data_IF_101325224575
#
_entry.id   IF_101325224575
#
_cell.length_a   1.000
_cell.length_b   1.000
_cell.length_c   1.000
_cell.angle_alpha   90.00
_cell.angle_beta   90.00
_cell.angle_gamma   90.00
#
_symmetry.space_group_name_H-M   'P 1'
#
loop_
_entity.id
_entity.type
_entity.pdbx_description
1 polymer ?
#
# COMPACT_ATOMS: atom_id res chain seq x y z
N UNK A 1 -12.23 -1.92 -1.94
CA UNK A 1 -11.73 -3.01 -1.92
C UNK A 1 -12.98 -4.37 -1.40
N UNK A 2 -14.07 -4.33 -0.72
CA UNK A 2 -14.71 -4.85 -0.19
C UNK A 2 -15.83 -5.37 -1.57
N UNK A 3 -16.16 -6.42 -2.21
CA UNK A 3 -16.92 -6.38 -3.16
C UNK A 3 -18.25 -8.04 -2.84
N UNK A 4 -19.35 -7.49 -2.64
CA UNK A 4 -19.73 -8.76 -1.83
C UNK A 4 -20.03 -10.23 -2.22
N UNK A 5 -19.54 -9.99 -4.16
CA UNK A 5 -19.95 -11.18 -4.85
C UNK A 5 -18.28 -11.77 -4.79
N UNK A 6 -17.37 -11.03 -4.52
CA UNK A 6 -16.06 -11.08 -4.67
C UNK A 6 -15.42 -11.45 -3.19
N UNK A 7 -16.65 -11.18 -2.16
CA UNK A 7 -15.64 -11.00 -0.98
C UNK A 7 -14.86 -10.09 -0.60
N UNK A 8 -13.79 -10.60 0.47
CA UNK A 8 -12.30 -9.76 0.71
C UNK A 8 -11.53 -9.96 -0.34
N UNK A 9 -11.51 -11.03 -1.58
CA UNK A 9 -10.40 -10.80 -2.62
C UNK A 9 -9.86 -9.30 -2.83
N UNK A 10 -11.31 -8.33 -3.29
CA UNK A 10 -10.34 -7.45 -4.21
C UNK A 10 -9.50 -6.53 -2.81
N UNK A 11 -9.76 -6.39 -1.72
CA UNK A 11 -9.32 -6.15 -0.85
C UNK A 11 -7.61 -6.70 -0.69
N UNK A 12 -7.56 -7.87 -0.88
CA UNK A 12 -6.39 -8.51 -1.03
C UNK A 12 -5.05 -7.90 -1.59
N UNK A 13 -6.17 -7.99 -3.36
CA UNK A 13 -5.49 -7.59 -4.50
C UNK A 13 -5.44 -6.10 -4.29
N UNK A 14 -5.49 -5.09 -3.61
CA UNK A 14 -5.07 -3.65 -3.73
C UNK A 14 -4.13 -3.60 -2.32
N UNK A 15 -4.50 -4.29 -1.48
CA UNK A 15 -3.00 -4.46 -0.38
C UNK A 15 -1.69 -4.36 -1.22
N UNK A 16 -1.61 -5.86 -1.96
CA UNK A 16 -0.62 -6.37 -2.55
C UNK A 16 0.12 -5.27 -3.79
N UNK A 17 -1.21 -5.45 -4.79
CA UNK A 17 -0.17 -4.39 -5.71
C UNK A 17 -0.78 -2.66 -5.66
N UNK A 18 -1.10 -1.94 -4.74
CA UNK A 18 -0.69 -0.98 -4.84
C UNK A 18 0.18 -0.16 -3.66
N UNK A 19 -0.52 -0.76 -2.56
CA UNK A 19 0.41 -0.45 -1.31
C UNK A 19 1.63 -1.24 -1.38
N UNK A 20 1.40 -2.93 -1.46
CA UNK A 20 3.26 -3.31 -1.42
C UNK A 20 4.27 -2.54 -2.08
N UNK A 21 3.73 -2.69 -2.91
CA UNK A 21 4.61 -2.22 -4.46
C UNK A 21 5.13 -0.54 -4.32
N UNK A 22 4.17 -0.05 -3.76
CA UNK A 22 5.28 1.33 -3.54
C UNK A 22 5.75 1.94 -2.33
N UNK A 23 5.48 0.86 -1.27
CA UNK A 23 5.91 0.75 0.13
C UNK A 23 7.87 0.12 -0.30
N UNK A 24 7.76 -0.83 -0.73
CA UNK A 24 8.94 -1.58 -1.10
C UNK A 24 9.54 -0.69 -2.14
N UNK A 25 9.04 0.26 -3.30
CA UNK A 25 10.38 0.69 -3.69
C UNK A 25 10.45 2.19 -2.80
N UNK A 26 9.83 2.39 -1.57
CA UNK A 26 10.26 3.53 -0.95
C UNK A 26 10.86 3.25 0.02
N UNK A 27 11.14 2.36 0.16
CA UNK A 27 11.82 1.49 1.70
C UNK A 27 12.91 1.21 1.08
N UNK A 28 13.65 0.75 -0.43
CA UNK A 28 14.44 0.40 -1.03
C UNK A 28 15.42 1.43 -1.30
N UNK A 29 14.13 2.58 -1.33
CA UNK A 29 15.25 4.24 -1.63
C UNK A 29 15.77 4.98 -0.67
N UNK A 30 15.16 4.69 0.53
CA UNK A 30 15.52 5.29 2.05
C UNK A 30 16.11 4.33 2.91
N UNK A 31 16.94 3.40 2.95
CA UNK A 31 17.07 2.80 3.71
C UNK A 31 17.29 2.57 4.88
N UNK A 32 17.16 3.88 5.32
CA UNK A 32 18.02 4.90 6.22
C UNK A 32 16.54 5.07 7.24
N UNK A 33 15.37 4.61 7.10
CA UNK A 33 14.09 5.35 7.81
C UNK A 33 13.71 4.08 8.41
N UNK A 34 13.24 4.48 9.93
CA UNK A 34 12.14 3.18 10.31
C UNK A 34 11.41 3.14 10.37
N UNK A 35 10.69 4.06 9.95
CA UNK A 35 8.99 4.38 9.89
C UNK A 35 8.55 4.93 8.93
N UNK A 36 7.45 4.68 8.34
CA UNK A 36 6.65 5.40 7.59
C UNK A 36 5.20 5.25 7.59
N UNK A 37 4.60 6.45 7.52
CA UNK A 37 3.17 7.13 7.41
C UNK A 37 2.50 6.38 5.90
N UNK A 38 1.59 5.35 5.77
CA UNK A 38 0.93 5.25 4.50
C UNK A 38 -0.48 5.92 4.74
N UNK A 39 -0.95 6.82 3.83
CA UNK A 39 -2.46 7.47 3.35
C UNK A 39 -2.57 7.01 2.44
N UNK A 40 -4.17 6.79 2.02
CA UNK A 40 -4.38 6.48 0.70
C UNK A 40 -5.52 7.31 0.07
N UNK A 41 -5.36 8.10 -1.03
CA UNK A 41 -6.45 9.05 -1.33
C UNK A 41 -6.42 8.70 -3.04
N UNK A 42 -7.37 8.22 -3.54
CA UNK A 42 -7.26 7.91 -5.05
C UNK A 42 -5.51 7.25 -5.27
N UNK A 43 -4.51 6.41 -4.59
CA UNK A 43 -4.10 6.14 -4.72
C UNK A 43 -2.68 6.19 -3.13
N UNK A 44 -1.47 5.45 -3.28
CA UNK A 44 -1.09 5.53 -2.40
C UNK A 44 0.15 6.68 -2.51
N UNK A 45 -0.09 7.04 -0.66
CA UNK A 45 0.76 8.40 -0.40
C UNK A 45 1.82 7.33 0.59
N UNK A 46 3.27 7.96 0.80
CA UNK A 46 4.38 7.58 2.01
C UNK A 46 4.53 8.87 2.20
N UNK A 47 4.93 9.08 3.88
CA UNK A 47 5.02 10.27 3.80
C UNK A 47 5.97 9.64 5.75
N UNK A 48 6.47 9.97 5.92
CA UNK A 48 7.61 10.44 7.28
C UNK A 48 6.63 10.61 8.90
#
# INVERSE_FOLDING_TARGET
GYQPEYGARPINRLIRRDILSEVSKYMLENPEVESINIGYDNGVIVSR
#
